data_IF_260264751757
#
_entry.id   IF_260264751757
#
_cell.length_a   1.000
_cell.length_b   1.000
_cell.length_c   1.000
_cell.angle_alpha   90.00
_cell.angle_beta   90.00
_cell.angle_gamma   90.00
#
_symmetry.space_group_name_H-M   'P 1'
#
loop_
_entity.id
_entity.type
_entity.pdbx_description
1 polymer ?
#
# COMPACT_ATOMS: atom_id res chain seq x y z
N UNK A 1 -25.84 -11.35 0.67
CA UNK A 1 -25.08 -11.57 -0.25
C UNK A 1 -24.36 -10.55 -0.42
N UNK A 2 -23.02 -9.84 0.03
CA UNK A 2 -22.57 -8.56 -0.04
C UNK A 2 -21.44 -8.50 -1.15
N UNK A 3 -22.20 -7.80 -2.00
CA UNK A 3 -21.34 -7.39 -3.46
C UNK A 3 -20.15 -7.13 -2.76
N UNK A 4 -18.85 -6.85 -3.74
CA UNK A 4 -18.03 -5.93 -3.77
C UNK A 4 -18.03 -4.72 -3.72
N UNK A 5 -19.36 -4.19 -4.49
CA UNK A 5 -19.71 -2.77 -4.51
C UNK A 5 -20.35 -2.14 -3.35
N UNK A 6 -20.87 -3.09 -2.89
CA UNK A 6 -22.09 -2.98 -1.57
C UNK A 6 -20.71 -2.47 -0.35
N UNK A 7 -19.78 -3.12 -0.40
CA UNK A 7 -18.88 -2.91 0.58
C UNK A 7 -17.89 -1.53 0.57
N UNK A 8 -17.82 -1.16 -0.42
CA UNK A 8 -17.05 0.23 -0.70
C UNK A 8 -17.90 1.49 -0.60
N UNK A 9 -19.35 1.33 -0.82
CA UNK A 9 -20.71 2.20 -0.50
C UNK A 9 -20.63 1.95 1.08
N UNK A 10 -20.65 0.80 2.00
CA UNK A 10 -20.81 0.97 3.09
C UNK A 10 -19.34 1.97 4.18
N UNK A 11 -18.62 2.31 3.29
CA UNK A 11 -17.38 2.88 3.92
C UNK A 11 -17.42 4.21 3.65
N UNK A 12 -17.70 4.65 2.58
CA UNK A 12 -18.17 5.88 1.90
C UNK A 12 -19.51 6.79 2.82
N UNK A 13 -20.40 5.64 3.11
CA UNK A 13 -21.89 6.38 4.02
C UNK A 13 -20.91 6.57 5.47
N UNK A 14 -20.58 5.67 6.09
CA UNK A 14 -19.77 5.69 7.50
C UNK A 14 -18.93 7.60 7.48
N UNK A 15 -18.60 7.57 6.39
CA UNK A 15 -17.83 8.93 6.33
C UNK A 15 -18.64 10.16 6.40
N UNK A 16 -19.83 10.03 6.10
CA UNK A 16 -20.68 11.28 5.38
C UNK A 16 -21.49 11.39 6.93
N UNK A 17 -22.22 10.62 7.39
CA UNK A 17 -22.76 10.12 8.66
C UNK A 17 -22.29 10.90 9.52
N UNK A 18 -20.96 11.03 9.91
CA UNK A 18 -20.34 11.54 11.42
C UNK A 18 -20.52 13.39 10.98
N UNK A 19 -21.33 14.15 10.31
CA UNK A 19 -21.85 15.68 10.21
C UNK A 19 -23.59 15.72 10.24
N UNK A 20 -24.08 14.98 11.15
CA UNK A 20 -25.01 16.04 11.20
C UNK A 20 -25.18 17.58 11.95
N UNK A 21 -25.82 18.84 11.02
CA UNK A 21 -25.80 20.22 11.85
C UNK A 21 -26.60 19.99 12.87
N UNK A 22 -26.28 20.61 14.19
CA UNK A 22 -27.13 21.40 15.09
C UNK A 22 -27.74 22.25 14.67
N UNK A 23 -28.78 22.74 14.72
CA UNK A 23 -30.27 23.42 14.97
C UNK A 23 -29.53 25.18 14.99
N UNK A 24 -30.24 25.97 14.44
CA UNK A 24 -31.00 27.39 14.48
C UNK A 24 -31.25 28.08 15.48
N UNK A 25 -30.19 29.14 16.04
CA UNK A 25 -31.46 30.03 17.05
C UNK A 25 -30.86 31.43 16.10
N UNK A 26 -32.45 31.83 15.75
CA UNK A 26 -31.97 33.39 15.26
C UNK A 26 -31.57 34.64 16.27
N UNK A 27 -30.20 35.25 15.74
CA UNK A 27 -30.59 36.61 16.25
C UNK A 27 -29.80 37.66 15.19
N UNK A 28 -30.66 38.85 14.87
CA UNK A 28 -30.09 39.68 13.86
C UNK A 28 -28.79 40.43 14.42
N UNK A 29 -27.77 40.78 14.24
CA UNK A 29 -27.19 42.24 14.22
C UNK A 29 -25.80 41.97 13.29
N UNK A 30 -26.04 43.34 12.00
CA UNK A 30 -24.86 44.30 11.46
C UNK A 30 -23.63 43.61 11.18
N UNK A 31 -23.97 43.92 9.63
CA UNK A 31 -22.89 44.04 8.24
C UNK A 31 -21.93 44.85 8.93
N UNK A 32 -20.43 44.04 8.79
CA UNK A 32 -19.65 44.72 8.65
C UNK A 32 -18.53 43.53 7.40
N UNK A 33 -18.58 44.53 6.40
CA UNK A 33 -17.61 43.39 5.70
C UNK A 33 -16.23 43.27 5.94
N UNK A 34 -15.79 42.38 6.12
CA UNK A 34 -14.06 41.98 6.50
C UNK A 34 -13.82 41.17 5.52
N UNK A 35 -13.67 41.69 4.31
CA UNK A 35 -12.94 40.73 3.58
C UNK A 35 -11.77 40.08 4.08
N UNK A 36 -11.27 39.16 4.81
CA UNK A 36 -10.95 38.05 5.69
C UNK A 36 -10.59 37.41 3.69
N UNK A 37 -9.42 37.46 4.04
CA UNK A 37 -8.98 36.20 2.81
C UNK A 37 -8.58 35.06 3.85
N UNK A 38 -9.22 34.04 3.91
CA UNK A 38 -9.42 32.93 4.25
C UNK A 38 -7.89 32.41 3.47
N UNK A 39 -7.03 32.72 3.99
CA UNK A 39 -5.72 31.53 3.73
C UNK A 39 -6.26 30.11 3.78
N UNK A 40 -6.98 29.23 2.74
CA UNK A 40 -7.08 27.93 3.05
C UNK A 40 -5.49 27.70 2.82
N UNK A 41 -4.59 27.26 4.02
CA UNK A 41 -4.07 26.62 4.09
C UNK A 41 -3.99 25.43 3.32
N UNK A 42 -3.24 24.89 2.01
CA UNK A 42 -3.45 23.69 1.91
C UNK A 42 -2.22 22.99 1.87
N UNK A 43 -2.53 22.14 3.04
CA UNK A 43 -1.91 21.36 3.80
C UNK A 43 -1.50 20.53 2.25
N UNK A 44 -0.61 20.29 1.76
CA UNK A 44 0.10 19.37 0.76
C UNK A 44 -0.47 18.06 1.52
N UNK A 45 -0.68 17.38 1.89
CA UNK A 45 -1.00 16.10 2.20
C UNK A 45 -0.06 15.20 1.35
N UNK A 46 0.90 15.04 1.57
CA UNK A 46 2.05 14.02 0.49
C UNK A 46 0.86 12.95 -0.10
N UNK A 47 1.75 12.18 -1.02
CA UNK A 47 0.98 11.30 -1.91
C UNK A 47 0.46 9.96 -0.53
N UNK A 48 -0.51 9.84 -1.32
CA UNK A 48 -1.39 8.41 -0.14
C UNK A 48 -1.03 7.28 -1.05
N UNK A 49 -0.84 6.50 -0.30
CA UNK A 49 -0.03 4.67 -1.07
C UNK A 49 -1.62 4.01 -0.58
N UNK A 50 -1.72 3.11 -1.47
CA UNK A 50 -3.04 2.04 -0.69
C UNK A 50 -2.17 0.49 -1.15
N UNK A 51 -1.50 -0.45 -0.36
CA UNK A 51 -1.53 -1.25 -0.30
C UNK A 51 -2.48 -2.50 -0.31
N UNK A 52 -2.97 -3.37 -1.45
CA UNK A 52 -4.36 -4.12 -1.25
C UNK A 52 -3.98 -5.89 -1.59
N UNK A 53 -4.37 -6.64 -0.67
CA UNK A 53 -4.31 -7.82 -0.87
C UNK A 53 -5.64 -8.57 -1.10
N UNK A 54 -5.68 -9.05 -2.59
CA UNK A 54 -6.66 -9.97 -3.13
C UNK A 54 -6.62 -11.32 -3.10
N UNK A 55 -7.47 -12.47 -2.09
CA UNK A 55 -7.70 -14.11 -2.12
C UNK A 55 -8.71 -14.42 -3.12
N UNK A 56 -8.74 -14.87 -4.10
CA UNK A 56 -9.04 -15.36 -4.83
C UNK A 56 -9.81 -16.89 -4.68
N UNK A 57 -11.09 -17.26 -4.76
CA UNK A 57 -11.56 -18.23 -4.97
C UNK A 57 -10.48 -19.26 -6.02
N UNK A 58 -10.19 -21.10 -5.32
CA UNK A 58 -9.62 -21.83 -5.65
C UNK A 58 -9.21 -21.50 -7.53
N UNK A 59 -8.90 -21.88 -8.37
CA UNK A 59 -8.45 -21.42 -9.56
C UNK A 59 -8.92 -20.33 -10.67
N UNK A 60 -9.27 -18.90 -9.37
CA UNK A 60 -9.31 -17.92 -10.00
C UNK A 60 -8.72 -17.00 -10.05
N UNK A 61 -7.42 -17.02 -9.87
CA UNK A 61 -6.34 -15.94 -9.57
C UNK A 61 -5.83 -15.50 -11.38
N UNK A 62 -5.85 -16.58 -12.36
CA UNK A 62 -5.59 -16.38 -13.67
C UNK A 62 -6.87 -15.35 -13.93
N UNK A 63 -8.01 -15.48 -14.13
CA UNK A 63 -8.94 -14.29 -14.00
C UNK A 63 -8.76 -12.94 -13.68
N UNK A 64 -8.68 -13.24 -12.41
CA UNK A 64 -8.27 -11.88 -12.12
C UNK A 64 -6.96 -11.22 -12.46
N UNK A 65 -6.21 -11.87 -12.70
CA UNK A 65 -4.89 -11.18 -13.36
C UNK A 65 -4.90 -10.70 -14.72
N UNK A 66 -6.04 -11.34 -15.75
CA UNK A 66 -6.50 -11.28 -16.77
C UNK A 66 -7.21 -9.89 -16.88
N UNK A 67 -8.29 -9.76 -15.82
CA UNK A 67 -9.14 -8.90 -15.56
C UNK A 67 -8.66 -7.36 -15.40
N UNK A 68 -7.30 -7.73 -14.31
CA UNK A 68 -6.44 -6.46 -14.02
C UNK A 68 -5.69 -5.73 -15.53
N UNK A 69 -5.03 -6.86 -15.97
CA UNK A 69 -4.13 -6.66 -17.50
C UNK A 69 -4.83 -5.86 -18.47
N UNK A 70 -6.02 -6.40 -18.67
CA UNK A 70 -7.20 -5.49 -19.69
C UNK A 70 -7.71 -5.28 -19.49
N UNK A 71 -8.18 -4.41 -18.41
CA UNK A 71 -9.03 -3.34 -18.00
C UNK A 71 -8.84 -2.71 -16.52
N UNK A 72 -8.22 -3.51 -15.55
CA UNK A 72 -8.62 -2.61 -13.97
C UNK A 72 -7.00 -1.57 -13.82
N UNK A 73 -6.36 -1.74 -14.71
CA UNK A 73 -5.20 -0.75 -14.22
C UNK A 73 -5.31 0.47 -15.48
N UNK A 74 -6.13 0.00 -16.35
CA UNK A 74 -6.48 0.87 -17.57
C UNK A 74 -7.80 1.94 -16.75
N UNK A 75 -8.60 1.48 -16.14
CA UNK A 75 -9.76 2.12 -15.60
C UNK A 75 -9.22 2.94 -13.91
N UNK A 76 -8.08 1.83 -13.23
CA UNK A 76 -7.74 2.68 -12.24
C UNK A 76 -7.24 4.20 -12.74
N UNK A 77 -6.40 4.15 -13.82
CA UNK A 77 -5.70 5.28 -14.27
C UNK A 77 -6.58 6.38 -14.62
N UNK A 78 -8.29 6.39 -15.24
CA UNK A 78 -8.85 6.87 -15.60
C UNK A 78 -9.52 7.86 -14.63
N UNK A 79 -9.41 6.94 -13.39
CA UNK A 79 -9.91 7.49 -11.81
C UNK A 79 -8.82 7.75 -11.23
N UNK A 80 -7.76 8.44 -11.73
CA UNK A 80 -6.40 9.47 -11.20
C UNK A 80 -5.75 8.51 -10.16
N UNK A 81 -6.17 7.08 -10.07
CA UNK A 81 -5.15 5.93 -9.42
C UNK A 81 -4.38 5.25 -10.20
N UNK A 82 -2.86 5.79 -9.51
CA UNK A 82 -1.65 5.44 -9.79
C UNK A 82 -0.89 4.48 -9.66
N UNK A 83 -0.65 3.13 -10.91
CA UNK A 83 -0.06 1.86 -10.17
C UNK A 83 1.25 2.36 -10.06
N UNK A 84 1.49 1.62 -8.46
CA UNK A 84 3.18 1.34 -8.24
C UNK A 84 3.95 0.09 -8.66
N UNK A 85 2.89 -1.05 -8.11
CA UNK A 85 3.54 -2.14 -8.87
C UNK A 85 2.17 -3.79 -8.51
N UNK A 86 2.45 -4.92 -8.94
CA UNK A 86 1.74 -5.87 -8.75
C UNK A 86 2.62 -7.25 -8.60
N UNK A 87 1.81 -7.63 -7.80
CA UNK A 87 2.88 -8.88 -7.66
C UNK A 87 2.12 -10.29 -7.21
N UNK A 88 2.26 -11.33 -7.94
CA UNK A 88 1.95 -12.88 -7.33
C UNK A 88 2.77 -13.37 -6.00
N UNK A 89 2.58 -13.19 -4.67
CA UNK A 89 3.24 -14.29 -3.60
C UNK A 89 4.03 -15.59 -4.62
N UNK A 90 5.30 -16.27 -4.04
CA UNK A 90 5.79 -17.27 -4.63
C UNK A 90 5.81 -18.53 -3.76
N UNK A 91 5.08 -17.93 -2.31
CA UNK A 91 4.60 -19.48 -1.37
C UNK A 91 3.70 -20.17 -1.81
N UNK A 92 3.68 -21.94 -1.61
CA UNK A 92 3.15 -22.66 -2.62
C UNK A 92 1.51 -22.32 -2.10
N UNK A 93 1.01 -21.58 -1.36
CA UNK A 93 -0.36 -22.03 -1.08
C UNK A 93 -0.90 -20.24 -1.44
N UNK A 94 -0.34 -19.52 -1.02
CA UNK A 94 -0.48 -17.77 -1.34
C UNK A 94 -0.12 -17.38 -2.93
N UNK A 95 0.45 -18.53 -3.85
CA UNK A 95 0.63 -18.16 -5.30
C UNK A 95 -0.64 -18.99 -6.03
N UNK A 96 -1.25 -19.90 -5.49
CA UNK A 96 -2.27 -19.99 -6.21
C UNK A 96 -3.97 -19.13 -6.22
N UNK A 97 -3.59 -18.33 -5.47
CA UNK A 97 -5.09 -17.30 -5.26
C UNK A 97 -5.00 -16.48 -4.53
N UNK A 98 -3.34 -15.32 -4.40
CA UNK A 98 -3.23 -14.02 -3.96
C UNK A 98 -2.38 -13.27 -5.26
N UNK A 99 -3.32 -11.81 -4.88
CA UNK A 99 -2.68 -10.87 -5.80
C UNK A 99 -2.21 -9.51 -5.02
N UNK A 100 -1.00 -9.40 -4.70
CA UNK A 100 -1.08 -7.97 -3.96
C UNK A 100 -0.36 -6.79 -5.23
N UNK A 101 -1.27 -5.73 -4.51
CA UNK A 101 -0.71 -4.63 -5.42
C UNK A 101 -0.32 -3.01 -4.26
N UNK A 102 0.38 -1.95 -4.81
CA UNK A 102 0.01 -0.69 -4.29
C UNK A 102 -0.19 0.13 -5.46
N UNK A 103 -0.91 0.82 -5.02
CA UNK A 103 -1.55 1.94 -5.52
C UNK A 103 -1.09 3.55 -5.04
N UNK A 104 -1.35 4.65 -5.64
CA UNK A 104 -1.25 5.76 -5.46
C UNK A 104 -2.00 6.75 -5.52
N UNK A 105 -2.11 7.82 -4.62
CA UNK A 105 -3.14 8.53 -5.02
C UNK A 105 -2.89 10.02 -4.45
N UNK A 106 -3.46 11.29 -4.96
CA UNK A 106 -2.74 12.86 -4.02
C UNK A 106 -3.49 12.86 -2.74
N UNK A 107 -4.08 12.31 -2.33
CA UNK A 107 -4.72 12.29 -0.84
C UNK A 107 -5.32 11.25 -0.10
N UNK A 108 -6.06 11.33 0.84
CA UNK A 108 -6.84 10.38 1.22
C UNK A 108 -8.11 10.70 0.76
N UNK A 109 -8.70 11.88 0.66
CA UNK A 109 -10.32 12.42 0.02
C UNK A 109 -9.84 12.03 -1.37
N UNK A 110 -9.01 12.12 -2.26
CA UNK A 110 -8.82 11.69 -3.50
C UNK A 110 -8.96 10.15 -4.46
N UNK A 111 -8.33 9.57 -2.35
CA UNK A 111 -8.52 8.03 -3.23
C UNK A 111 -9.63 7.59 -2.65
N UNK A 112 -10.84 8.30 -1.49
CA UNK A 112 -12.08 7.70 -1.64
C UNK A 112 -13.16 8.30 -2.65
N UNK A 113 -12.84 9.39 -3.68
CA UNK A 113 -13.40 9.97 -4.70
C UNK A 113 -12.99 9.25 -6.16
N UNK A 114 -11.66 8.44 -5.88
CA UNK A 114 -11.66 7.72 -7.36
C UNK A 114 -12.33 6.46 -6.74
N UNK A 115 -12.25 5.88 -6.13
CA UNK A 115 -12.62 4.69 -5.85
C UNK A 115 -14.33 4.26 -6.11
N UNK A 116 -15.05 5.38 -5.20
CA UNK A 116 -16.06 6.09 -5.54
C UNK A 116 -16.42 6.20 -7.20
N UNK A 117 -16.10 6.92 -7.79
CA UNK A 117 -15.76 6.76 -9.67
C UNK A 117 -15.77 5.49 -10.07
N UNK A 118 -14.39 5.09 -9.54
CA UNK A 118 -13.87 3.69 -10.29
C UNK A 118 -15.29 2.34 -10.26
N UNK A 119 -16.12 2.73 -9.15
CA UNK A 119 -17.30 1.80 -8.93
C UNK A 119 -18.45 2.12 -9.72
N UNK A 120 -18.95 3.38 -9.83
CA UNK A 120 -19.68 3.70 -10.85
C UNK A 120 -19.39 3.93 -12.55
N UNK A 121 -17.86 3.56 -12.48
CA UNK A 121 -18.09 3.47 -14.32
C UNK A 121 -18.83 2.40 -14.89
N UNK A 122 -19.27 2.39 -15.86
CA UNK A 122 -20.26 1.49 -16.80
C UNK A 122 -18.64 0.61 -17.41
N UNK A 123 -17.91 1.00 -17.65
CA UNK A 123 -16.58 -0.31 -18.18
C UNK A 123 -16.24 -0.94 -16.72
N UNK A 124 -16.15 -0.29 -15.71
CA UNK A 124 -15.77 -1.05 -14.80
C UNK A 124 -16.93 -2.41 -14.08
N UNK A 125 -18.57 -1.75 -14.26
CA UNK A 125 -19.78 -2.35 -14.27
C UNK A 125 -19.84 -3.80 -15.01
N UNK A 126 -19.03 -3.38 -16.16
CA UNK A 126 -19.28 -4.55 -17.28
C UNK A 126 -18.16 -5.61 -17.27
N UNK A 127 -17.15 -4.85 -17.24
CA UNK A 127 -16.10 -6.08 -17.21
C UNK A 127 -16.28 -6.64 -15.65
N UNK A 128 -16.33 -6.24 -14.43
CA UNK A 128 -16.52 -6.67 -13.25
C UNK A 128 -18.04 -7.61 -13.65
N UNK A 129 -19.22 -7.92 -14.10
CA UNK A 129 -19.95 -8.40 -14.53
C UNK A 129 -19.54 -9.66 -15.49
N UNK A 130 -19.14 -9.28 -16.73
CA UNK A 130 -18.47 -10.27 -17.69
C UNK A 130 -17.30 -11.17 -17.03
N UNK A 131 -16.27 -11.03 -15.95
CA UNK A 131 -15.12 -11.84 -15.13
C UNK A 131 -15.55 -12.13 -14.10
N UNK A 132 -16.92 -12.93 -14.01
CA UNK A 132 -17.46 -13.40 -12.93
C UNK A 132 -18.56 -14.48 -13.58
N UNK A 133 -18.79 -14.40 -15.09
CA UNK A 133 -20.17 -15.18 -15.25
C UNK A 133 -19.46 -17.33 -15.39
N UNK A 134 -18.42 -17.76 -15.12
CA UNK A 134 -18.16 -18.53 -14.40
C UNK A 134 -18.09 -18.55 -12.85
N UNK A 135 -18.67 -17.81 -12.45
CA UNK A 135 -18.62 -17.83 -10.81
C UNK A 135 -17.97 -16.19 -9.96
N UNK A 136 -17.61 -16.32 -8.92
CA UNK A 136 -16.83 -15.44 -8.19
C UNK A 136 -15.41 -15.05 -8.25
N UNK A 137 -14.61 -14.48 -8.69
CA UNK A 137 -13.54 -14.46 -8.59
C UNK A 137 -12.80 -14.11 -7.05
N UNK A 138 -13.05 -13.60 -6.22
CA UNK A 138 -12.98 -13.06 -5.03
C UNK A 138 -13.62 -13.84 -3.77
N UNK A 139 -12.29 -14.74 -3.22
CA UNK A 139 -13.25 -15.42 -1.86
C UNK A 139 -13.82 -14.76 -0.77
N UNK A 140 -12.75 -13.82 -0.58
CA UNK A 140 -13.51 -13.04 0.98
C UNK A 140 -12.70 -11.22 0.67
N UNK A 141 -13.52 -10.41 1.34
CA UNK A 141 -13.22 -8.69 0.84
C UNK A 141 -11.67 -8.78 1.00
N UNK A 142 -11.64 -7.88 -0.21
CA UNK A 142 -9.97 -7.16 0.07
C UNK A 142 -9.58 -6.64 1.08
N UNK A 143 -8.27 -6.75 1.73
CA UNK A 143 -7.71 -5.93 2.64
C UNK A 143 -6.93 -5.14 1.87
N UNK A 144 -7.41 -3.84 2.86
CA UNK A 144 -6.58 -2.85 2.14
C UNK A 144 -6.09 -1.68 3.57
N UNK A 145 -4.56 -1.45 3.47
CA UNK A 145 -4.09 -0.32 4.01
C UNK A 145 -3.40 0.77 3.10
N UNK A 146 -3.70 1.73 3.79
CA UNK A 146 -2.96 3.19 3.37
C UNK A 146 -2.28 3.47 4.04
N UNK A 147 -0.92 4.29 3.18
CA UNK A 147 0.39 4.55 4.19
C UNK A 147 0.32 5.80 3.37
N UNK A 148 1.49 6.28 4.25
CA UNK A 148 2.58 7.48 3.74
C UNK A 148 3.71 6.94 3.84
N UNK A 149 4.80 7.29 2.40
CA UNK A 149 6.07 7.02 2.56
C UNK A 149 6.89 7.72 3.69
N UNK A 150 7.83 7.04 4.04
CA UNK A 150 8.92 7.57 4.98
C UNK A 150 9.90 8.89 4.23
N UNK A 151 10.72 9.45 4.94
CA UNK A 151 11.33 10.64 4.10
C UNK A 151 13.10 9.98 4.02
N UNK A 152 12.98 8.99 4.20
CA UNK A 152 14.14 7.84 3.57
C UNK A 152 13.70 6.85 2.49
N UNK A 153 12.23 7.03 2.15
CA UNK A 153 11.16 6.25 0.83
C UNK A 153 12.35 6.92 -0.11
N UNK A 154 13.06 5.66 -1.14
CA UNK A 154 13.51 6.28 -2.55
C UNK A 154 12.10 6.51 -3.67
N UNK A 155 12.51 7.64 -4.45
CA UNK A 155 11.31 8.02 -5.03
C UNK A 155 11.18 6.47 -5.85
N UNK A 156 9.68 6.69 -6.25
CA UNK A 156 9.20 5.07 -7.23
C UNK A 156 9.71 5.07 -8.62
N UNK A 157 10.28 5.01 -9.25
CA UNK A 157 10.38 4.85 -10.61
C UNK A 157 9.99 3.49 -10.87
N UNK A 158 9.23 3.31 -12.46
CA UNK A 158 9.13 2.67 -13.05
C UNK A 158 10.52 1.61 -13.56
N UNK A 159 11.16 0.77 -13.25
CA UNK A 159 12.36 0.63 -13.58
C UNK A 159 11.94 -0.53 -15.07
N UNK A 160 12.66 0.11 -16.41
CA UNK A 160 12.69 -1.16 -17.52
C UNK A 160 13.42 -2.28 -17.39
N UNK A 161 14.16 -2.66 -15.83
CA UNK A 161 15.02 -3.77 -15.70
C UNK A 161 14.27 -5.01 -15.53
N UNK A 162 13.93 -5.31 -16.49
CA UNK A 162 13.20 -6.77 -17.49
C UNK A 162 14.21 -7.52 -16.53
N UNK A 163 14.13 -8.20 -15.63
CA UNK A 163 14.54 -9.53 -14.63
C UNK A 163 13.99 -10.41 -14.29
N UNK A 164 14.44 -11.21 -13.74
CA UNK A 164 13.69 -12.33 -12.57
C UNK A 164 13.69 -12.13 -11.16
N UNK A 165 13.95 -10.48 -11.17
CA UNK A 165 14.01 -10.36 -9.97
C UNK A 165 12.92 -10.76 -8.85
N UNK A 166 13.21 -11.26 -7.43
CA UNK A 166 12.08 -11.35 -6.45
C UNK A 166 11.67 -9.62 -5.60
N UNK A 167 10.53 -10.08 -5.29
CA UNK A 167 10.47 -8.61 -4.38
C UNK A 167 10.19 -9.38 -3.01
N UNK A 168 9.99 -8.70 -2.02
CA UNK A 168 9.88 -9.00 -0.77
C UNK A 168 9.39 -8.08 -0.14
N UNK A 169 7.88 -8.42 0.26
CA UNK A 169 7.27 -7.16 1.35
C UNK A 169 7.82 -7.67 2.45
N UNK A 170 7.69 -6.91 3.44
CA UNK A 170 7.81 -6.59 4.83
C UNK A 170 7.70 -6.08 5.33
N UNK A 171 6.58 -6.45 6.47
CA UNK A 171 5.77 -6.14 7.67
C UNK A 171 6.50 -5.73 9.23
N UNK A 172 7.04 -4.42 9.53
CA UNK A 172 7.70 -4.54 10.89
C UNK A 172 7.00 -3.69 12.02
N UNK A 173 6.17 -4.60 13.26
CA UNK A 173 5.73 -3.88 14.34
C UNK A 173 6.80 -3.73 15.34
N UNK A 174 7.20 -2.35 15.34
CA UNK A 174 8.43 -1.81 16.43
C UNK A 174 7.51 -2.05 18.02
N UNK A 175 8.36 -2.55 18.96
CA UNK A 175 7.78 -1.99 20.74
C UNK A 175 6.93 -0.62 20.65
N UNK A 176 5.96 -0.62 21.55
CA UNK A 176 5.75 0.86 21.76
C UNK A 176 6.86 1.74 21.77
N UNK A 177 6.44 2.72 21.49
CA UNK A 177 7.38 4.07 21.61
C UNK A 177 8.87 4.25 20.48
N UNK A 178 8.91 2.93 20.04
CA UNK A 178 9.92 2.51 19.20
C UNK A 178 10.33 2.95 17.78
N UNK A 179 9.01 3.49 17.39
CA UNK A 179 8.63 3.34 15.64
C UNK A 179 9.71 4.04 15.18
N UNK A 180 9.81 5.46 15.72
CA UNK A 180 10.69 6.48 15.41
C UNK A 180 12.41 6.34 15.23
N UNK A 181 12.91 5.21 16.52
CA UNK A 181 14.57 4.31 16.83
C UNK A 181 14.21 3.71 15.39
N UNK A 182 13.39 2.91 14.91
CA UNK A 182 13.23 2.08 14.11
C UNK A 182 13.25 2.46 12.84
N UNK A 183 13.15 3.83 12.39
CA UNK A 183 12.95 4.47 11.35
C UNK A 183 14.25 5.46 11.02
N UNK A 184 14.57 5.72 12.71
CA UNK A 184 16.47 6.50 12.29
C UNK A 184 17.45 5.27 11.76
N UNK A 185 17.25 4.10 12.69
CA UNK A 185 18.15 2.64 12.47
C UNK A 185 17.72 2.21 10.49
N UNK A 186 17.12 2.57 9.76
CA UNK A 186 16.78 2.11 8.75
C UNK A 186 17.44 3.54 7.88
N UNK A 187 17.18 4.96 8.09
CA UNK A 187 17.72 5.74 7.68
C UNK A 187 19.54 5.89 7.20
N UNK A 188 19.78 5.84 8.67
CA UNK A 188 21.18 5.62 9.29
C UNK A 188 22.04 4.83 8.56
N UNK A 189 21.36 3.64 8.39
CA UNK A 189 22.26 2.84 8.86
C UNK A 189 21.94 1.37 7.64
N UNK A 190 20.28 0.68 7.54
CA UNK A 190 19.73 -0.36 7.55
C UNK A 190 19.79 -0.52 5.67
N UNK A 191 19.30 0.77 5.09
CA UNK A 191 19.21 0.79 4.08
C UNK A 191 20.53 0.56 3.42
N UNK A 192 21.61 1.70 3.79
CA UNK A 192 22.93 1.06 3.09
C UNK A 192 23.46 -0.10 2.85
N UNK A 193 23.72 -0.55 4.07
CA UNK A 193 23.81 -1.92 4.46
C UNK A 193 22.89 -3.20 3.80
N UNK A 194 21.42 -2.95 3.33
CA UNK A 194 20.87 -3.71 2.66
C UNK A 194 21.92 -3.44 1.29
N UNK A 195 21.86 -2.34 0.53
CA UNK A 195 22.69 -2.59 -0.88
C UNK A 195 23.70 -2.81 -0.95
N UNK A 196 24.63 -2.61 0.16
CA UNK A 196 25.95 -3.43 -0.14
C UNK A 196 26.03 -4.85 0.31
N UNK A 197 24.76 -5.94 0.39
CA UNK A 197 24.14 -7.32 0.51
C UNK A 197 23.23 -7.03 -0.80
N UNK A 198 23.07 -6.73 -1.63
CA UNK A 198 22.55 -6.86 -2.98
C UNK A 198 20.96 -6.79 -2.57
N UNK A 199 20.55 -6.03 -1.89
CA UNK A 199 18.83 -5.84 -1.62
C UNK A 199 18.90 -4.54 -1.94
N UNK A 200 17.90 -4.52 -2.76
CA UNK A 200 17.61 -3.20 -3.30
C UNK A 200 16.44 -2.51 -2.62
N UNK A 201 16.34 -1.43 -1.94
CA UNK A 201 14.91 -0.51 -1.26
C UNK A 201 14.02 -0.07 -2.93
N UNK A 202 13.50 -0.78 -2.56
CA UNK A 202 11.77 -0.11 -3.41
C UNK A 202 10.91 1.34 -2.84
N UNK A 203 10.51 1.04 -2.02
CA UNK A 203 9.82 1.58 -1.03
C UNK A 203 10.05 1.40 0.59
N UNK A 204 9.12 2.51 0.86
CA UNK A 204 9.50 2.40 2.75
C UNK A 204 8.13 3.38 3.01
N UNK A 205 7.22 2.77 3.62
CA UNK A 205 6.18 3.28 4.22
C UNK A 205 5.33 3.13 5.89
N UNK A 206 4.66 3.71 6.30
CA UNK A 206 3.79 3.85 7.52
C UNK A 206 2.54 3.83 7.02
N UNK A 207 1.53 2.94 7.69
CA UNK A 207 0.47 3.07 7.75
C UNK A 207 -0.01 4.53 8.16
N UNK A 208 -1.55 4.83 7.54
CA UNK A 208 -1.89 6.39 8.18
C UNK A 208 -3.24 6.14 9.16
N UNK A 209 -3.85 4.90 9.21
CA UNK A 209 -4.82 4.04 10.08
C UNK A 209 -4.26 3.93 11.73
N UNK A 210 -4.76 4.41 12.55
CA UNK A 210 -4.20 3.45 13.89
C UNK A 210 -5.30 1.63 14.08
N UNK A 211 -4.62 1.40 15.07
CA UNK A 211 -3.80 1.62 15.70
C UNK A 211 -2.22 1.23 14.91
N UNK A 212 -1.78 0.77 14.17
CA UNK A 212 -1.03 0.34 12.88
C UNK A 212 -0.06 1.51 12.77
N UNK A 213 -0.41 3.00 12.46
CA UNK A 213 0.24 3.90 12.18
C UNK A 213 1.00 4.76 13.21
N UNK A 214 1.51 3.80 14.77
CA UNK A 214 1.90 3.95 15.74
C UNK A 214 3.38 3.37 15.51
N UNK A 215 3.16 2.09 15.43
CA UNK A 215 4.17 1.20 15.32
C UNK A 215 4.62 0.49 14.34
N UNK A 216 4.16 0.78 13.08
CA UNK A 216 4.06 -0.18 11.82
C UNK A 216 5.02 0.36 11.04
N UNK A 217 6.09 -0.67 10.24
CA UNK A 217 7.09 0.17 9.06
C UNK A 217 6.67 -1.00 8.04
N UNK A 218 6.31 -0.68 6.93
CA UNK A 218 6.09 -1.66 5.73
C UNK A 218 7.12 -1.14 4.79
N UNK A 219 7.22 -2.23 3.87
CA UNK A 219 8.50 -2.17 3.25
C UNK A 219 8.43 -3.12 2.09
N UNK A 220 9.46 -2.40 0.78
CA UNK A 220 9.43 -3.61 -0.15
C UNK A 220 10.60 -3.35 -0.65
N UNK A 221 11.57 -4.72 -0.93
CA UNK A 221 12.95 -4.68 -1.40
C UNK A 221 12.74 -5.77 -2.32
N UNK A 222 14.10 -5.34 -3.35
CA UNK A 222 14.16 -6.22 -4.88
C UNK A 222 15.26 -7.14 -4.81
N UNK A 223 15.40 -8.44 -5.00
CA UNK A 223 16.35 -9.37 -4.67
C UNK A 223 16.68 -9.71 -6.40
N UNK A 224 17.90 -10.53 -6.86
CA UNK A 224 18.26 -10.57 -7.99
C UNK A 224 16.94 -12.34 -8.38
N UNK A 225 17.29 -12.68 -7.33
CA UNK A 225 16.15 -13.98 -7.12
C UNK A 225 15.80 -14.37 -5.49
N UNK A 226 15.23 -15.39 -5.49
CA UNK A 226 14.96 -16.24 -3.98
C UNK A 226 16.05 -16.54 -3.68
N UNK A 227 16.83 -17.27 -4.22
CA UNK A 227 18.43 -17.82 -3.91
C UNK A 227 19.31 -16.82 -3.40
N UNK A 228 19.06 -15.57 -3.93
CA UNK A 228 20.30 -14.71 -3.85
C UNK A 228 19.29 -14.16 -2.54
N UNK A 229 18.36 -14.12 -2.37
CA UNK A 229 17.63 -12.99 -0.81
C UNK A 229 18.27 -13.69 -0.11
N UNK A 230 17.73 -15.18 0.19
CA UNK A 230 18.49 -15.76 1.29
C UNK A 230 19.92 -15.83 1.67
N UNK A 231 21.39 -15.56 0.41
CA UNK A 231 22.35 -15.39 0.61
C UNK A 231 22.53 -14.24 1.38
N UNK A 232 21.35 -12.89 0.50
CA UNK A 232 21.76 -11.63 1.48
C UNK A 232 21.61 -11.04 2.13
N UNK A 233 20.29 -12.14 3.12
CA UNK A 233 19.91 -12.24 4.48
C UNK A 233 21.06 -12.64 5.27
N UNK A 234 21.35 -13.93 4.73
CA UNK A 234 22.84 -14.59 5.95
C UNK A 234 24.12 -13.82 6.21
N UNK A 235 24.06 -12.93 5.01
CA UNK A 235 25.54 -12.30 4.82
C UNK A 235 25.01 -10.67 5.65
N UNK A 236 23.71 -10.01 5.58
CA UNK A 236 23.30 -8.90 6.57
C UNK A 236 23.13 -9.41 7.99
N UNK A 237 22.88 -10.76 8.53
CA UNK A 237 22.94 -10.71 9.45
C UNK A 237 24.04 -11.13 10.49
N UNK A 238 25.27 -11.50 9.25
CA UNK A 238 26.51 -11.78 9.46
C UNK A 238 27.31 -10.35 9.98
N UNK A 239 26.88 -9.17 8.88
CA UNK A 239 27.69 -7.55 8.83
C UNK A 239 28.17 -7.59 10.44
N UNK A 240 29.25 -7.07 10.49
CA UNK A 240 29.65 -6.39 11.87
C UNK A 240 29.09 -5.51 12.02
N UNK A 241 28.88 -4.37 10.95
CA UNK A 241 28.00 -2.90 10.90
C UNK A 241 26.65 -3.14 11.26
N UNK A 242 26.09 -3.80 10.72
CA UNK A 242 24.71 -4.51 11.22
C UNK A 242 24.34 -4.50 12.32
N UNK A 243 25.13 -5.37 13.37
CA UNK A 243 25.09 -6.55 14.88
C UNK A 243 25.37 -4.92 15.63
N UNK A 244 26.26 -3.61 15.25
CA UNK A 244 26.66 -2.16 15.98
C UNK A 244 25.69 -1.69 16.03
N UNK A 245 24.73 -1.43 14.53
CA UNK A 245 23.73 -0.66 14.73
C UNK A 245 22.49 -1.12 15.46
N UNK A 246 22.62 -2.57 15.24
CA UNK A 246 21.55 -3.29 16.21
C UNK A 246 21.12 -2.90 17.05
N UNK A 247 22.72 -3.34 17.92
CA UNK A 247 22.77 -3.21 19.43
C UNK A 247 22.78 -1.80 19.82
N UNK A 248 23.13 -0.35 19.14
CA UNK A 248 23.13 1.32 19.69
C UNK A 248 21.52 1.68 19.40
N UNK A 249 21.30 1.24 18.47
CA UNK A 249 19.42 1.71 17.76
C UNK A 249 18.65 1.97 19.09
N UNK A 250 18.90 1.36 20.48
CA UNK A 250 17.68 0.87 21.01
C UNK A 250 16.50 1.21 20.63
N UNK A 251 16.54 0.24 19.12
CA UNK A 251 15.05 -0.23 19.09
C UNK A 251 14.66 -1.59 19.62
N UNK A 252 15.37 -2.48 20.55
CA UNK A 252 15.68 -3.90 20.71
C UNK A 252 14.66 -4.74 20.36
N UNK A 253 13.78 -5.81 20.57
CA UNK A 253 13.41 -6.45 19.61
C UNK A 253 12.38 -6.14 19.42
N UNK A 254 11.77 -6.52 18.55
CA UNK A 254 10.47 -6.22 17.20
C UNK A 254 9.38 -6.43 18.13
N UNK A 255 7.61 -6.13 17.84
CA UNK A 255 6.93 -6.51 18.97
C UNK A 255 6.17 -7.93 18.48
N UNK A 256 6.53 -7.76 17.44
CA UNK A 256 5.99 -9.62 17.06
C UNK A 256 7.49 -9.67 15.93
N UNK A 257 7.02 -11.18 15.31
CA UNK A 257 8.21 -11.63 14.41
C UNK A 257 7.91 -11.13 13.07
N UNK A 258 9.05 -10.50 12.26
CA UNK A 258 8.15 -9.81 11.14
C UNK A 258 7.91 -10.53 10.07
N UNK A 259 6.79 -9.78 9.26
CA UNK A 259 6.24 -10.89 7.63
C UNK A 259 7.04 -10.46 7.15
N UNK A 260 7.46 -11.33 6.53
CA UNK A 260 7.88 -11.61 4.83
C UNK A 260 7.15 -11.95 3.86
N UNK A 261 6.86 -11.40 2.74
CA UNK A 261 6.19 -12.22 1.61
C UNK A 261 6.83 -12.17 0.55
N UNK A 262 7.27 -13.39 0.07
CA UNK A 262 8.34 -12.71 -1.40
C UNK A 262 7.18 -12.67 -2.51
N UNK A 263 7.45 -12.30 -3.60
CA UNK A 263 6.65 -12.06 -4.17
C UNK A 263 7.40 -11.90 -5.86
N UNK A 264 6.80 -12.27 -6.99
CA UNK A 264 6.76 -12.14 -8.86
C UNK A 264 6.18 -11.18 -9.00
N UNK A 265 6.97 -10.01 -10.26
CA UNK A 265 5.50 -9.03 -10.57
C UNK A 265 4.98 -9.80 -11.29
N UNK A 266 3.51 -9.34 -11.98
CA UNK A 266 3.16 -9.84 -12.57
C UNK A 266 3.28 -8.78 -14.11
N UNK A 267 2.96 -9.78 -15.30
CA UNK A 267 3.31 -8.86 -16.80
C UNK A 267 3.18 -7.64 -17.02
N UNK A 268 1.70 -7.34 -15.92
CA UNK A 268 1.37 -5.87 -16.26
C UNK A 268 1.94 -5.11 -15.23
N UNK A 269 2.50 -5.14 -14.30
CA UNK A 269 3.56 -4.66 -13.47
C UNK A 269 4.35 -3.55 -14.06
N UNK A 270 4.22 -2.41 -13.02
CA UNK A 270 5.05 -1.09 -13.88
C UNK A 270 6.49 -1.32 -13.39
N UNK A 271 6.72 -2.27 -12.32
CA UNK A 271 7.84 -2.67 -11.51
C UNK A 271 8.17 -4.03 -12.08
N UNK A 272 9.52 -4.24 -12.17
CA UNK A 272 10.25 -5.81 -12.52
C UNK A 272 11.24 -5.93 -12.12
#
# INVERSE_FOLDING_TARGET
MVNEDDYLMARTKQTIEMRKPMNRLFTKLAVALVLGTMIVSSHSYGDIYELRTYTTNEGKLDNLNARFRDHTVRIFKKHGMESVGYWVPTDAEKSKNTLVYVIKHKSRDAAAASWKAFIADPDWKKVAKESQVDGKILAKRPESVYMEATDYSPEWKNSDSAGDGVFELRIYKAAEGKLGKLDARFKDHTIRIFNNHGMKSVAYWHPTDEPASKDTLIYIIRHNSKGAAGKSWKAFGADPEWKKAAKESGVGRLAKRPESIYMTPTDYSGIR
#
